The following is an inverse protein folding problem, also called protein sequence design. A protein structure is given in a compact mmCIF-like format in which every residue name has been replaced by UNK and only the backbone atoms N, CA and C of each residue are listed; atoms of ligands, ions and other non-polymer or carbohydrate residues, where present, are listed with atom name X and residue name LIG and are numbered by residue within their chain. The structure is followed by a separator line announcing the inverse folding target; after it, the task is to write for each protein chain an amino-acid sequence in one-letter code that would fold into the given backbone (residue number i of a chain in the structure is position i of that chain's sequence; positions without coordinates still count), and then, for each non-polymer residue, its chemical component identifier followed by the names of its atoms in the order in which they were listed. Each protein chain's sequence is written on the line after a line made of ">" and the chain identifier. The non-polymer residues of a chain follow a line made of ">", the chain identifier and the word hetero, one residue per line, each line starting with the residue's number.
data_IF_319539372877
#
_entry.id   IF_319539372877
#
_cell.length_a   1.000
_cell.length_b   1.000
_cell.length_c   1.000
_cell.angle_alpha   90.00
_cell.angle_beta   90.00
_cell.angle_gamma   90.00
#
_symmetry.space_group_name_H-M   'P 1'
#
loop_
_entity.id
_entity.type
_entity.pdbx_description
1 polymer ?
#
# COMPACT_ATOMS: atom_id res chain seq x y z
N UNK A 1 -4.16 -33.96 43.09
CA UNK A 1 -4.97 -34.87 41.99
C UNK A 1 -4.81 -33.70 40.67
N UNK A 2 -4.05 -34.35 39.31
CA UNK A 2 -3.94 -35.63 39.34
C UNK A 2 -4.32 -36.23 37.70
N UNK A 3 -3.14 -36.47 36.84
CA UNK A 3 -3.13 -36.73 35.34
C UNK A 3 -3.53 -36.02 34.11
N UNK A 4 -3.48 -36.24 33.16
CA UNK A 4 -2.77 -36.38 32.14
C UNK A 4 -2.87 -36.09 31.12
N UNK A 5 -1.25 -35.73 30.23
CA UNK A 5 -0.95 -35.78 29.17
C UNK A 5 -1.26 -36.57 28.50
N UNK A 6 -1.58 -36.01 27.29
CA UNK A 6 -2.00 -36.58 25.85
C UNK A 6 -0.94 -35.91 24.71
N UNK A 7 0.20 -36.32 24.87
CA UNK A 7 0.98 -35.68 23.85
C UNK A 7 0.47 -36.40 21.84
N UNK A 8 0.55 -35.67 21.12
CA UNK A 8 0.12 -36.11 19.71
C UNK A 8 1.29 -35.89 18.61
N UNK A 9 2.38 -35.83 18.67
CA UNK A 9 3.74 -35.05 17.91
C UNK A 9 2.80 -36.44 16.32
N UNK A 10 2.60 -35.09 15.94
CA UNK A 10 3.02 -35.63 14.24
C UNK A 10 4.31 -34.91 13.54
N UNK A 11 4.69 -35.39 13.12
CA UNK A 11 6.16 -35.56 12.76
C UNK A 11 5.82 -35.72 11.68
N UNK A 12 6.19 -34.73 10.96
CA UNK A 12 6.11 -34.88 8.93
C UNK A 12 7.45 -34.23 8.71
N UNK A 13 8.29 -35.47 8.75
CA UNK A 13 9.72 -35.17 7.96
C UNK A 13 10.14 -34.94 6.78
N UNK A 14 11.38 -34.47 6.28
CA UNK A 14 12.02 -33.89 5.32
C UNK A 14 11.54 -35.09 4.41
N UNK A 15 11.38 -34.73 3.14
CA UNK A 15 11.92 -35.81 1.80
C UNK A 15 12.69 -34.53 1.06
N UNK A 16 13.96 -35.20 1.60
CA UNK A 16 14.90 -34.93 0.43
C UNK A 16 14.66 -35.85 -0.90
N UNK A 17 14.65 -35.50 -2.16
CA UNK A 17 14.94 -35.55 -3.13
C UNK A 17 16.43 -35.36 -4.01
N UNK A 18 16.97 -35.71 -3.60
CA UNK A 18 18.20 -35.82 -4.87
C UNK A 18 17.76 -36.87 -5.84
N UNK A 19 18.21 -35.86 -7.53
CA UNK A 19 17.91 -36.66 -8.61
C UNK A 19 18.13 -36.05 -9.77
N UNK A 20 19.07 -36.03 -9.90
CA UNK A 20 19.99 -35.77 -11.29
C UNK A 20 19.94 -34.59 -11.95
N UNK A 21 20.61 -34.58 -12.79
CA UNK A 21 21.13 -32.82 -13.78
C UNK A 21 20.53 -33.33 -15.26
N UNK A 22 19.72 -32.62 -16.01
CA UNK A 22 19.47 -33.06 -17.56
C UNK A 22 19.94 -31.35 -17.73
N UNK A 23 21.43 -31.79 -18.90
CA UNK A 23 22.16 -30.58 -19.64
C UNK A 23 22.20 -31.59 -21.15
N UNK A 24 20.97 -31.00 -21.97
CA UNK A 24 21.14 -30.86 -23.19
C UNK A 24 21.97 -29.59 -23.51
N UNK A 25 23.26 -29.89 -24.11
CA UNK A 25 23.87 -29.04 -24.98
C UNK A 25 23.17 -28.42 -25.82
N UNK A 26 23.32 -26.62 -25.84
CA UNK A 26 23.11 -26.24 -26.64
C UNK A 26 23.90 -25.33 -27.11
N UNK A 27 24.55 -25.28 -27.96
CA UNK A 27 25.42 -23.96 -28.52
C UNK A 27 25.12 -22.99 -29.01
N UNK A 28 24.73 -21.60 -27.99
CA UNK A 28 23.85 -20.44 -28.82
C UNK A 28 24.07 -19.50 -27.35
N UNK A 29 24.79 -18.26 -28.25
CA UNK A 29 24.76 -17.19 -27.56
C UNK A 29 23.72 -17.16 -25.99
N UNK A 30 24.77 -16.63 -25.06
CA UNK A 30 25.04 -15.25 -23.96
C UNK A 30 23.67 -14.33 -24.20
N UNK A 31 22.57 -14.44 -24.02
CA UNK A 31 21.89 -13.12 -24.06
C UNK A 31 22.44 -12.49 -22.69
N UNK A 32 23.17 -11.21 -22.56
CA UNK A 32 23.72 -10.45 -21.39
C UNK A 32 22.21 -10.11 -20.93
N UNK A 33 21.25 -10.66 -20.12
CA UNK A 33 19.86 -10.64 -19.55
C UNK A 33 19.83 -10.59 -18.23
N UNK A 34 19.66 -8.71 -17.67
CA UNK A 34 19.58 -9.09 -16.05
C UNK A 34 19.17 -10.66 -15.24
N UNK A 35 19.90 -11.23 -14.63
CA UNK A 35 19.21 -12.22 -13.88
C UNK A 35 18.12 -12.62 -13.69
N UNK A 36 17.50 -14.01 -13.54
CA UNK A 36 16.18 -13.99 -12.55
C UNK A 36 16.48 -13.40 -11.01
N UNK A 37 15.45 -11.92 -10.93
CA UNK A 37 15.79 -11.70 -9.61
C UNK A 37 14.98 -12.64 -8.47
N UNK A 38 15.46 -13.21 -7.64
CA UNK A 38 14.83 -14.52 -6.69
C UNK A 38 13.61 -12.87 -6.30
N UNK A 39 12.64 -14.17 -5.56
CA UNK A 39 11.82 -13.62 -5.08
C UNK A 39 12.23 -13.13 -3.76
N UNK A 40 12.80 -11.53 -3.90
CA UNK A 40 12.71 -10.88 -2.10
C UNK A 40 11.34 -10.42 -1.90
N UNK A 41 10.80 -11.03 -0.96
CA UNK A 41 9.59 -11.51 -0.27
C UNK A 41 9.46 -9.21 0.88
N UNK A 42 9.28 -8.20 -0.05
CA UNK A 42 9.07 -7.49 0.48
C UNK A 42 8.49 -6.13 -0.83
N UNK A 43 7.25 -6.77 -1.38
CA UNK A 43 7.48 -6.75 -3.18
C UNK A 43 6.90 -5.29 -3.40
N UNK A 44 7.07 -4.24 -2.70
CA UNK A 44 6.84 -2.84 -3.01
C UNK A 44 8.19 -1.81 -2.65
N UNK A 45 8.76 -1.67 -3.92
CA UNK A 45 9.66 -1.02 -3.92
C UNK A 45 9.23 0.65 -3.39
N UNK A 46 10.49 1.53 -3.29
CA UNK A 46 10.04 2.79 -3.33
C UNK A 46 9.60 3.67 -4.52
N UNK A 47 9.93 3.20 -5.57
CA UNK A 47 9.81 3.78 -7.08
C UNK A 47 8.46 3.22 -6.82
N UNK A 48 7.81 2.15 -6.53
CA UNK A 48 6.36 1.74 -7.04
C UNK A 48 5.65 2.04 -6.03
N UNK A 49 5.91 2.57 -4.72
CA UNK A 49 5.09 3.12 -3.51
C UNK A 49 5.31 5.28 -3.56
N UNK A 50 6.03 5.27 -4.51
CA UNK A 50 6.24 6.81 -4.73
C UNK A 50 5.22 7.10 -6.23
N UNK A 51 5.52 6.20 -7.10
CA UNK A 51 4.88 6.19 -8.65
C UNK A 51 3.14 6.14 -7.85
N UNK A 52 2.46 4.98 -7.15
CA UNK A 52 1.33 4.73 -6.15
C UNK A 52 1.01 5.90 -5.82
N UNK A 53 1.65 7.05 -5.09
CA UNK A 53 1.57 8.14 -4.21
C UNK A 53 0.93 8.83 -5.23
N UNK A 54 1.71 9.18 -6.42
CA UNK A 54 1.71 10.12 -7.22
C UNK A 54 -0.02 9.98 -8.31
N UNK A 55 -0.25 8.93 -8.55
CA UNK A 55 -1.45 8.24 -8.79
C UNK A 55 -2.20 8.45 -8.24
N UNK A 56 -2.35 8.39 -6.82
CA UNK A 56 -3.23 8.68 -5.63
C UNK A 56 -3.55 10.08 -5.46
N UNK A 57 -2.42 11.11 -5.90
CA UNK A 57 -2.72 12.36 -5.75
C UNK A 57 -3.37 13.16 -6.98
N UNK A 58 -2.78 12.62 -8.17
CA UNK A 58 -3.94 12.61 -9.74
C UNK A 58 -5.20 12.04 -9.30
N UNK A 59 -5.53 11.26 -8.48
CA UNK A 59 -7.17 10.88 -8.31
C UNK A 59 -7.55 11.91 -7.44
N UNK A 60 -7.31 12.84 -6.75
CA UNK A 60 -7.34 13.53 -5.74
C UNK A 60 -7.92 15.12 -6.29
N UNK A 61 -7.23 15.11 -7.26
CA UNK A 61 -6.94 16.46 -7.90
C UNK A 61 -8.58 16.55 -9.21
N UNK A 62 -8.72 14.94 -9.52
CA UNK A 62 -10.21 14.85 -10.30
C UNK A 62 -11.24 14.79 -9.81
N UNK A 63 -10.84 14.53 -8.39
CA UNK A 63 -12.36 14.39 -7.55
C UNK A 63 -12.58 15.59 -7.02
N UNK A 64 -11.48 16.68 -6.61
CA UNK A 64 -11.94 17.87 -6.38
C UNK A 64 -12.38 18.89 -7.07
N UNK A 65 -12.25 18.92 -8.68
CA UNK A 65 -12.65 19.48 -9.25
C UNK A 65 -14.29 19.35 -10.08
N UNK A 66 -14.56 17.69 -9.23
CA UNK A 66 -15.85 17.15 -9.73
C UNK A 66 -16.90 17.00 -8.30
N UNK A 67 -16.46 17.60 -7.62
CA UNK A 67 -17.16 17.96 -6.12
C UNK A 67 -18.48 18.35 -6.16
N UNK A 68 -19.23 17.87 -6.54
CA UNK A 68 -20.99 18.07 -6.64
C UNK A 68 -21.49 17.75 -5.07
N UNK A 69 -20.51 17.10 -4.51
CA UNK A 69 -20.99 17.09 -2.69
C UNK A 69 -22.19 16.01 -2.54
N UNK A 70 -21.63 15.29 -3.61
CA UNK A 70 -22.53 14.20 -3.47
C UNK A 70 -22.03 12.93 -2.83
N UNK A 71 -23.42 11.91 -2.06
CA UNK A 71 -22.58 11.04 -1.07
C UNK A 71 -21.61 9.97 -0.70
N UNK A 72 -21.18 9.81 -2.65
CA UNK A 72 -20.91 8.85 -2.61
C UNK A 72 -18.83 9.30 -2.65
N UNK A 73 -19.35 10.70 -3.18
CA UNK A 73 -17.66 11.43 -3.32
C UNK A 73 -17.03 12.08 -1.88
N UNK A 74 -17.99 12.20 -1.01
CA UNK A 74 -17.05 12.43 0.28
C UNK A 74 -16.74 10.82 0.46
N UNK A 75 -17.32 9.85 0.32
CA UNK A 75 -16.37 8.16 0.77
C UNK A 75 -15.16 7.95 -0.03
N UNK A 76 -15.60 8.74 -1.39
CA UNK A 76 -14.39 8.15 -2.12
C UNK A 76 -13.26 8.71 -1.80
N UNK A 77 -13.55 10.10 -1.18
CA UNK A 77 -12.55 11.20 -0.97
C UNK A 77 -11.61 11.02 0.52
N UNK A 78 -13.06 10.32 1.41
CA UNK A 78 -12.11 9.46 2.28
C UNK A 78 -11.12 8.14 2.26
N UNK A 79 -11.54 7.22 1.53
CA UNK A 79 -11.01 6.36 1.51
C UNK A 79 -9.67 6.30 0.44
N UNK A 80 -9.93 7.39 -0.24
CA UNK A 80 -8.20 7.81 -1.02
C UNK A 80 -7.48 8.57 -0.21
N UNK A 81 -7.69 9.69 1.22
CA UNK A 81 -6.97 9.67 2.19
C UNK A 81 -6.26 8.53 2.79
N UNK A 82 -7.70 7.58 3.19
CA UNK A 82 -7.02 6.32 3.83
C UNK A 82 -5.50 5.65 2.91
N UNK A 83 -5.72 5.73 1.81
CA UNK A 83 -4.53 4.88 1.06
C UNK A 83 -3.38 5.68 0.83
N UNK A 84 -3.67 7.27 0.69
CA UNK A 84 -2.11 8.30 0.63
C UNK A 84 -1.57 8.03 1.90
N UNK A 85 -2.49 7.87 2.68
CA UNK A 85 -1.77 8.09 4.49
C UNK A 85 -1.02 6.78 4.67
N UNK A 86 -1.80 5.33 4.21
CA UNK A 86 -1.33 3.86 4.12
C UNK A 86 0.45 4.04 3.25
N UNK A 87 0.01 5.14 2.05
CA UNK A 87 1.66 5.04 1.52
C UNK A 87 2.38 5.42 2.02
N UNK A 88 2.05 6.98 3.01
CA UNK A 88 3.46 7.60 3.84
C UNK A 88 4.17 7.33 4.85
N UNK A 89 3.08 5.73 5.87
CA UNK A 89 3.39 4.93 6.84
C UNK A 89 4.62 4.31 5.61
N UNK A 90 4.46 3.43 4.71
CA UNK A 90 5.56 2.81 4.27
C UNK A 90 6.76 3.69 3.81
N UNK A 91 6.35 4.75 3.39
CA UNK A 91 7.73 5.85 2.87
C UNK A 91 8.14 6.11 4.43
N UNK A 92 7.89 5.99 5.27
CA UNK A 92 8.24 6.82 6.42
C UNK A 92 8.77 5.94 7.43
N UNK A 93 8.48 4.60 7.28
CA UNK A 93 9.45 3.13 7.83
C UNK A 93 10.55 2.76 6.78
N UNK A 94 10.38 3.26 5.58
CA UNK A 94 12.03 3.24 4.98
C UNK A 94 12.79 4.06 5.07
N UNK A 95 12.17 5.94 5.53
CA UNK A 95 13.25 6.74 5.93
C UNK A 95 13.72 6.50 7.05
N UNK A 96 13.16 5.87 8.54
CA UNK A 96 13.49 5.23 9.20
C UNK A 96 14.31 4.59 9.21
N UNK A 97 14.30 3.45 8.27
CA UNK A 97 15.23 2.37 8.33
C UNK A 97 16.65 3.23 7.45
N UNK A 98 16.72 3.88 6.85
CA UNK A 98 17.46 4.94 6.16
C UNK A 98 17.75 6.47 6.29
N UNK A 99 18.14 6.60 7.56
CA UNK A 99 18.34 7.73 8.37
C UNK A 99 19.16 8.63 7.64
N UNK A 100 20.10 8.15 6.90
CA UNK A 100 21.35 9.35 6.17
C UNK A 100 20.68 9.36 4.86
N UNK A 101 20.11 9.13 4.24
CA UNK A 101 19.53 8.97 2.88
C UNK A 101 18.08 10.08 2.63
N UNK A 102 18.25 11.54 2.61
CA UNK A 102 17.75 12.51 2.71
C UNK A 102 16.45 12.89 1.70
N UNK A 103 16.46 12.07 0.42
CA UNK A 103 15.80 11.19 -0.50
C UNK A 103 14.87 11.04 0.10
N UNK A 104 14.61 9.76 0.82
CA UNK A 104 13.69 8.89 1.92
C UNK A 104 13.04 10.13 2.90
N UNK A 105 14.00 10.59 3.43
CA UNK A 105 13.49 11.31 4.47
C UNK A 105 12.67 12.81 3.86
N UNK A 106 12.82 13.10 2.47
CA UNK A 106 11.86 13.79 1.85
C UNK A 106 10.61 13.28 0.84
N UNK A 107 10.67 12.24 1.14
CA UNK A 107 9.44 11.54 0.20
C UNK A 107 8.69 11.19 1.49
N UNK A 108 9.01 10.56 2.67
CA UNK A 108 8.40 10.77 3.84
C UNK A 108 7.47 11.87 4.20
N UNK A 109 8.23 13.01 4.54
CA UNK A 109 8.04 14.74 4.56
C UNK A 109 7.13 14.85 3.26
N UNK A 110 6.53 15.09 2.00
CA UNK A 110 6.06 14.88 0.84
C UNK A 110 4.55 13.78 1.75
N UNK A 111 4.97 12.82 1.83
CA UNK A 111 3.62 12.02 1.78
C UNK A 111 2.71 12.23 3.01
N UNK A 112 3.82 12.95 4.30
CA UNK A 112 2.81 13.08 5.30
C UNK A 112 1.98 14.69 5.12
N UNK A 113 2.73 15.25 4.48
CA UNK A 113 1.66 16.39 4.15
C UNK A 113 0.08 16.54 2.99
N UNK A 114 1.07 15.26 2.03
CA UNK A 114 -0.53 14.93 1.17
C UNK A 114 -1.54 14.74 1.82
N UNK A 115 -0.71 13.30 2.85
CA UNK A 115 -1.91 12.55 4.12
C UNK A 115 -3.11 13.49 4.42
N UNK A 116 -2.39 14.24 5.46
CA UNK A 116 -2.81 15.74 5.42
C UNK A 116 -3.48 16.46 5.30
N UNK A 117 -3.38 17.09 4.08
CA UNK A 117 -4.15 17.92 3.08
C UNK A 117 -5.64 16.55 2.49
N UNK A 118 -5.48 15.85 2.07
CA UNK A 118 -6.35 14.57 2.17
C UNK A 118 -7.58 14.37 2.65
N UNK A 119 -6.96 13.79 3.95
CA UNK A 119 -7.84 13.96 5.39
C UNK A 119 -8.61 15.47 5.62
N UNK A 120 -8.43 16.44 5.78
CA UNK A 120 -8.92 17.94 5.68
C UNK A 120 -9.78 17.69 4.93
N UNK A 121 -9.66 17.76 3.42
CA UNK A 121 -10.33 17.67 2.22
C UNK A 121 -11.43 16.72 3.10
N UNK A 122 -11.64 15.37 3.22
CA UNK A 122 -12.20 14.44 3.71
C UNK A 122 -13.26 14.73 5.02
N UNK A 123 -12.34 15.81 5.80
CA UNK A 123 -13.49 16.20 7.28
C UNK A 123 -14.31 17.08 6.21
N UNK A 124 -13.66 18.20 5.99
CA UNK A 124 -14.74 19.15 5.21
C UNK A 124 -15.67 18.37 4.55
N UNK A 125 -15.51 17.91 3.63
CA UNK A 125 -16.36 17.01 2.78
C UNK A 125 -17.95 16.45 3.67
N UNK A 126 -17.44 15.69 4.51
CA UNK A 126 -17.94 15.04 5.97
C UNK A 126 -19.02 16.13 6.71
N UNK A 127 -18.47 17.19 7.32
CA UNK A 127 -18.99 18.07 7.76
C UNK A 127 -19.76 19.15 7.12
N UNK A 128 -19.19 19.93 5.66
CA UNK A 128 -20.40 20.27 4.51
C UNK A 128 -21.85 18.94 4.60
N UNK A 129 -21.94 17.26 4.35
CA UNK A 129 -22.70 17.27 4.68
C UNK A 129 -23.46 16.95 5.67
N UNK A 130 -22.70 16.99 6.87
CA UNK A 130 -23.80 16.93 8.02
C UNK A 130 -24.50 18.52 8.49
N UNK A 131 -23.90 19.61 7.99
CA UNK A 131 -24.77 20.34 7.77
C UNK A 131 -25.70 20.93 6.91
N UNK A 132 -25.03 20.19 5.09
CA UNK A 132 -26.49 20.53 4.21
C UNK A 132 -27.26 19.32 4.03
N UNK A 133 -27.07 18.26 4.86
CA UNK A 133 -28.25 16.88 5.47
C UNK A 133 -29.52 17.43 6.13
N UNK A 134 -29.40 18.07 6.87
CA UNK A 134 -30.47 18.89 7.61
C UNK A 134 -31.59 19.59 7.53
N UNK A 135 -31.34 20.20 6.09
CA UNK A 135 -32.10 20.65 4.94
C UNK A 135 -33.15 20.40 4.02
N UNK A 136 -32.87 18.98 4.40
CA UNK A 136 -33.50 18.31 3.09
C UNK A 136 -35.07 17.09 3.76
N UNK A 137 -35.58 17.16 4.61
CA UNK A 137 -37.05 16.76 5.15
C UNK A 137 -38.10 17.54 5.56
N UNK A 138 -38.06 18.51 4.91
CA UNK A 138 -39.79 19.41 4.88
C UNK A 138 -40.02 19.58 3.81
N UNK A 139 -41.17 19.06 2.96
CA UNK A 139 -42.31 19.58 2.51
C UNK A 139 -43.00 18.48 1.73
N UNK A 140 -43.58 17.75 2.15
CA UNK A 140 -44.86 16.66 1.75
C UNK A 140 -46.53 17.58 1.80
#
# INVERSE_FOLDING_TARGET
>A
MGLLLLASSLACGPRGSDGSPVTPGGNGAAPDGPGPQGPNESDESIDDLRARLDRLHAKQAEMATSSDGSFGVCEDLCSLASSICSVKEKLCEVADRHPGEEEYQGLCRKAELECSETEDSCVACVEARERGGSDGVEGQ
#
